data_IF_330998014132
#
_entry.id   IF_330998014132
#
_cell.length_a   1.000
_cell.length_b   1.000
_cell.length_c   1.000
_cell.angle_alpha   90.00
_cell.angle_beta   90.00
_cell.angle_gamma   90.00
#
_symmetry.space_group_name_H-M   'P 1'
#
loop_
_entity.id
_entity.type
_entity.pdbx_description
1 polymer ?
#
# COMPACT_ATOMS: atom_id res chain seq x y z
N UNK A 1 26.05 -2.62 -47.03
CA UNK A 1 25.66 -2.81 -45.80
C UNK A 1 25.32 -1.98 -44.73
N UNK A 2 23.97 -1.19 -45.13
CA UNK A 2 23.32 -0.12 -44.32
C UNK A 2 23.00 -0.52 -42.69
N UNK A 3 23.68 -0.47 -42.31
CA UNK A 3 23.27 0.01 -40.67
C UNK A 3 22.11 0.66 -40.23
N UNK A 4 20.64 -0.27 -39.98
CA UNK A 4 19.72 0.56 -39.13
C UNK A 4 20.39 1.20 -37.96
N UNK A 5 19.67 2.41 -37.54
CA UNK A 5 19.85 2.68 -35.45
C UNK A 5 19.00 1.94 -34.56
N UNK A 6 19.64 1.62 -33.91
CA UNK A 6 18.58 0.65 -33.17
C UNK A 6 17.71 1.51 -32.61
N UNK A 7 16.06 0.44 -32.22
CA UNK A 7 15.05 1.20 -31.58
C UNK A 7 15.24 1.30 -29.82
N UNK A 8 16.19 2.03 -29.75
CA UNK A 8 16.54 2.45 -28.12
C UNK A 8 15.98 3.50 -27.59
N UNK A 9 15.82 4.72 -28.49
CA UNK A 9 15.67 6.34 -28.89
C UNK A 9 14.14 6.41 -28.84
N UNK A 10 13.18 5.57 -28.20
CA UNK A 10 11.48 5.82 -27.90
C UNK A 10 11.52 5.61 -26.39
N UNK A 11 12.61 5.75 -25.44
CA UNK A 11 11.91 5.61 -23.94
C UNK A 11 11.04 6.89 -24.14
N UNK A 12 9.78 7.45 -23.76
CA UNK A 12 8.93 8.10 -23.10
C UNK A 12 9.78 9.02 -21.93
N UNK A 13 10.30 10.04 -22.32
CA UNK A 13 11.03 11.02 -21.09
C UNK A 13 9.74 11.25 -20.26
N UNK A 14 9.48 10.81 -19.30
CA UNK A 14 8.87 11.09 -18.50
C UNK A 14 8.92 12.14 -17.42
N UNK A 15 8.61 13.60 -18.39
CA UNK A 15 7.93 14.51 -17.44
C UNK A 15 7.69 14.84 -16.45
N UNK A 16 8.35 15.16 -15.22
CA UNK A 16 7.81 14.71 -13.94
C UNK A 16 6.53 15.75 -13.94
N UNK A 17 5.35 15.20 -14.19
CA UNK A 17 4.14 16.05 -13.89
C UNK A 17 4.08 15.74 -12.39
N UNK A 18 5.02 16.71 -11.74
CA UNK A 18 4.81 17.22 -10.56
C UNK A 18 3.24 18.60 -10.76
N UNK A 19 2.23 17.84 -11.11
CA UNK A 19 0.86 18.96 -10.72
C UNK A 19 1.06 18.82 -9.28
N UNK A 20 1.64 19.84 -8.27
CA UNK A 20 1.65 20.07 -7.21
C UNK A 20 -0.19 19.82 -7.22
N UNK A 21 -0.47 19.09 -6.47
CA UNK A 21 -2.28 19.02 -6.40
C UNK A 21 -1.42 19.42 -5.08
N UNK A 22 -2.27 20.67 -4.96
CA UNK A 22 -2.57 21.28 -3.47
C UNK A 22 -3.67 20.60 -2.50
N UNK A 23 -2.76 19.59 -1.83
CA UNK A 23 -3.34 18.62 -0.97
C UNK A 23 -4.23 19.82 -0.21
N UNK A 24 -5.91 19.46 -0.45
CA UNK A 24 -6.84 20.60 0.87
C UNK A 24 -6.49 19.81 1.56
N UNK A 25 -6.53 21.08 2.48
CA UNK A 25 -6.45 21.38 4.06
C UNK A 25 -6.81 20.33 4.79
N UNK A 26 -6.28 19.39 5.59
CA UNK A 26 -6.73 18.48 6.30
C UNK A 26 -8.31 19.16 6.89
N UNK A 27 -9.16 19.60 7.05
CA UNK A 27 -10.38 20.12 8.07
C UNK A 27 -10.90 18.99 8.36
N UNK A 28 -10.92 18.78 9.88
CA UNK A 28 -11.36 17.55 10.75
C UNK A 28 -10.95 16.74 11.48
N UNK A 29 -11.20 15.76 11.68
CA UNK A 29 -10.69 14.79 12.60
C UNK A 29 -9.61 13.85 12.27
N UNK A 30 -9.73 13.90 10.67
CA UNK A 30 -8.65 13.16 10.11
C UNK A 30 -7.19 13.72 9.94
N UNK A 31 -7.38 14.89 9.88
CA UNK A 31 -5.71 16.07 9.95
C UNK A 31 -5.02 14.95 11.02
N UNK A 32 -5.50 14.49 11.98
CA UNK A 32 -4.32 13.85 13.38
C UNK A 32 -3.57 12.73 12.66
N UNK A 33 -4.42 12.07 11.83
CA UNK A 33 -3.62 10.81 10.75
C UNK A 33 -2.72 11.50 9.82
N UNK A 34 -2.66 12.68 9.89
CA UNK A 34 -1.31 13.19 8.77
C UNK A 34 -0.49 13.94 9.71
N UNK A 35 -0.74 13.96 11.28
CA UNK A 35 0.61 14.47 12.07
C UNK A 35 1.67 13.59 12.68
N UNK A 36 2.51 13.88 12.66
CA UNK A 36 3.88 12.89 12.79
C UNK A 36 3.77 12.83 14.42
N UNK A 37 3.55 14.22 15.24
CA UNK A 37 3.66 14.89 16.62
C UNK A 37 3.44 13.41 17.68
N UNK A 38 4.15 13.03 18.25
CA UNK A 38 3.60 11.86 19.45
C UNK A 38 3.49 10.87 19.49
N UNK A 39 3.31 10.03 18.01
CA UNK A 39 3.45 8.76 17.88
C UNK A 39 4.62 7.88 17.00
N UNK A 40 5.12 6.78 17.43
CA UNK A 40 5.70 6.28 16.38
C UNK A 40 5.58 5.35 15.61
N UNK A 41 4.21 4.80 15.64
CA UNK A 41 3.92 3.95 14.77
C UNK A 41 2.28 4.22 14.67
N UNK A 42 1.55 4.69 13.47
CA UNK A 42 0.40 4.94 12.85
C UNK A 42 -0.30 3.56 11.87
N UNK A 43 -0.82 3.06 12.78
CA UNK A 43 -1.91 1.90 12.54
C UNK A 43 -3.62 2.26 11.88
N UNK A 44 -3.90 2.49 10.72
CA UNK A 44 -5.46 2.91 10.31
C UNK A 44 -6.00 1.95 9.86
N UNK A 45 -7.07 1.37 10.79
CA UNK A 45 -7.92 0.15 9.85
C UNK A 45 -9.28 0.90 9.60
N UNK A 46 -9.94 0.16 8.47
CA UNK A 46 -10.68 1.00 8.13
C UNK A 46 -11.96 -0.09 7.58
N UNK A 47 -12.84 -0.05 8.39
CA UNK A 47 -14.01 -1.65 8.43
C UNK A 47 -15.28 -0.60 7.74
N UNK A 48 -16.35 -2.24 7.50
CA UNK A 48 -17.81 -1.65 7.20
C UNK A 48 -18.32 -2.71 6.51
N UNK A 49 -19.54 -2.43 5.69
CA UNK A 49 -20.29 -3.76 5.37
C UNK A 49 -20.04 -3.75 3.86
N UNK A 50 -20.37 -5.04 3.26
CA UNK A 50 -20.11 -4.65 1.50
C UNK A 50 -20.31 -3.91 1.35
N UNK A 51 -19.68 -3.41 0.38
CA UNK A 51 -19.97 -2.13 -1.27
C UNK A 51 -20.28 -1.09 -0.51
N UNK A 52 -19.94 -0.31 0.88
CA UNK A 52 -19.60 0.69 1.14
C UNK A 52 -18.44 1.55 0.75
N UNK A 53 -17.89 1.20 -0.07
CA UNK A 53 -16.32 1.76 -0.39
C UNK A 53 -15.34 2.12 0.58
N UNK A 54 -15.12 0.90 1.73
CA UNK A 54 -13.87 0.56 2.23
C UNK A 54 -12.92 0.46 0.95
N UNK A 55 -12.53 -0.31 0.70
CA UNK A 55 -11.68 -0.20 -0.68
C UNK A 55 -11.01 1.18 -1.21
N UNK A 56 -11.52 2.05 -1.62
CA UNK A 56 -11.44 3.43 -2.17
C UNK A 56 -11.64 4.18 -1.12
N UNK A 57 -12.24 4.50 0.09
CA UNK A 57 -11.68 5.14 1.03
C UNK A 57 -10.50 4.97 1.43
N UNK A 58 -9.99 3.29 2.01
CA UNK A 58 -8.70 3.41 2.30
C UNK A 58 -7.23 3.69 1.61
N UNK A 59 -7.86 3.20 0.23
CA UNK A 59 -6.85 4.32 -1.13
C UNK A 59 -6.60 5.67 -1.10
N UNK A 60 -7.86 6.11 -1.37
CA UNK A 60 -7.70 7.71 -1.30
C UNK A 60 -6.96 8.24 0.25
N UNK A 61 -6.82 7.48 1.52
CA UNK A 61 -6.26 8.23 2.56
C UNK A 61 -4.93 7.20 2.78
N UNK A 62 -4.68 6.54 1.77
CA UNK A 62 -2.74 6.02 1.38
C UNK A 62 -2.50 7.09 0.59
N UNK A 63 -2.80 6.98 -0.15
CA UNK A 63 -2.61 8.07 -1.40
C UNK A 63 -2.29 9.57 -0.60
N UNK A 64 -3.16 9.93 0.40
CA UNK A 64 -2.95 11.63 1.10
C UNK A 64 -1.74 11.58 1.99
N UNK A 65 -1.88 9.93 2.38
CA UNK A 65 -0.43 9.91 3.58
C UNK A 65 0.78 10.54 3.25
N UNK A 66 0.84 9.64 1.29
CA UNK A 66 2.33 9.15 0.63
C UNK A 66 2.13 11.09 0.33
N UNK A 67 1.46 11.61 0.03
CA UNK A 67 1.46 13.03 -0.41
C UNK A 67 1.66 13.60 0.21
N UNK A 68 1.73 13.33 1.94
CA UNK A 68 1.95 14.28 2.77
C UNK A 68 3.45 13.82 3.08
N UNK A 69 4.36 13.31 2.44
CA UNK A 69 5.74 12.74 2.70
C UNK A 69 5.77 11.60 3.87
N UNK A 70 4.72 10.97 3.82
CA UNK A 70 4.54 10.09 4.78
C UNK A 70 4.65 8.25 3.90
N UNK A 71 5.82 7.92 4.62
CA UNK A 71 5.77 6.07 4.03
C UNK A 71 5.13 5.38 4.51
N UNK A 72 4.10 5.32 3.30
CA UNK A 72 2.93 4.89 3.84
C UNK A 72 2.77 2.90 3.40
N UNK A 73 2.04 2.23 4.39
CA UNK A 73 1.85 0.70 3.50
C UNK A 73 0.10 0.45 3.59
N UNK A 74 -0.32 0.34 2.55
CA UNK A 74 -2.02 -0.15 2.43
C UNK A 74 -1.61 -1.58 2.12
N UNK A 75 -2.89 -2.08 3.22
CA UNK A 75 -3.19 -3.83 3.46
C UNK A 75 -3.99 -3.81 3.09
N UNK A 76 -4.78 -4.61 2.13
CA UNK A 76 -5.70 -5.49 1.82
C UNK A 76 -5.94 -6.74 2.77
N UNK A 77 -7.10 -7.05 3.39
CA UNK A 77 -7.00 -8.61 3.42
C UNK A 77 -8.55 -8.82 3.23
N UNK A 78 -9.04 -8.30 2.05
CA UNK A 78 -10.26 -8.78 1.77
C UNK A 78 -9.56 -9.69 0.66
N UNK A 79 -10.23 -10.99 0.50
CA UNK A 79 -10.30 -11.76 -0.96
C UNK A 79 -10.74 -11.50 -2.17
N UNK A 80 -11.63 -10.35 -2.17
CA UNK A 80 -12.19 -9.91 -3.56
C UNK A 80 -11.09 -9.22 -4.59
N UNK A 81 -9.72 -9.02 -3.83
CA UNK A 81 -8.56 -8.48 -5.09
C UNK A 81 -8.95 -6.85 -5.32
N UNK A 82 -9.86 -6.60 -4.52
CA UNK A 82 -10.56 -4.94 -4.99
C UNK A 82 -9.18 -3.74 -4.49
N UNK A 83 -8.14 -4.19 -4.34
CA UNK A 83 -7.29 -3.25 -3.87
C UNK A 83 -6.33 -3.06 -5.33
N UNK A 84 -6.21 -4.36 -5.80
CA UNK A 84 -5.13 -3.85 -7.38
C UNK A 84 -6.14 -3.16 -8.00
N UNK A 85 -7.22 -3.56 -8.41
CA UNK A 85 -8.12 -2.83 -9.24
C UNK A 85 -8.83 -1.76 -8.88
N UNK A 86 -8.76 -1.27 -7.89
CA UNK A 86 -8.54 0.00 -7.07
C UNK A 86 -7.39 0.96 -7.05
N UNK A 87 -6.30 0.52 -7.80
CA UNK A 87 -5.07 0.83 -7.59
C UNK A 87 -4.59 1.01 -9.16
N UNK A 88 -5.43 0.43 -9.84
CA UNK A 88 -4.97 -0.21 -11.62
C UNK A 88 -3.50 -0.77 -11.63
N UNK A 89 -3.28 -1.64 -10.47
CA UNK A 89 -2.00 -2.35 -10.58
C UNK A 89 -1.81 -3.80 -9.78
N UNK A 90 -1.08 -4.54 -10.75
CA UNK A 90 -1.07 -6.05 -9.78
C UNK A 90 -0.61 -6.58 -8.57
N UNK A 91 -1.17 -6.73 -7.30
CA UNK A 91 -1.00 -6.59 -6.22
C UNK A 91 -0.69 -8.12 -5.80
N UNK A 92 -1.18 -8.99 -6.49
CA UNK A 92 -0.95 -10.48 -6.66
C UNK A 92 0.34 -10.94 -5.42
N UNK A 93 0.52 -12.13 -5.09
CA UNK A 93 1.75 -13.02 -5.06
C UNK A 93 2.16 -12.35 -3.55
N UNK A 94 1.23 -11.49 -2.51
CA UNK A 94 1.41 -11.38 -1.40
C UNK A 94 2.93 -10.62 -0.85
N UNK A 95 3.21 -10.12 -1.48
CA UNK A 95 4.38 -9.07 -0.84
C UNK A 95 3.73 -7.16 -0.97
N UNK A 96 4.48 -6.61 -0.85
CA UNK A 96 4.85 -5.46 -0.75
C UNK A 96 4.85 -4.71 -1.76
N UNK A 97 4.56 -3.88 -2.82
CA UNK A 97 4.60 -3.63 -4.42
C UNK A 97 4.20 -2.08 -4.29
N UNK A 98 5.55 -1.46 -4.40
CA UNK A 98 5.16 0.10 -4.70
C UNK A 98 4.29 0.39 -5.85
N UNK A 99 3.64 1.44 -5.48
CA UNK A 99 2.20 2.12 -6.60
C UNK A 99 3.15 2.63 -7.46
N UNK A 100 2.99 2.58 -9.12
CA UNK A 100 3.56 3.69 -9.92
C UNK A 100 2.47 4.89 -9.59
N UNK A 101 2.94 5.73 -9.85
CA UNK A 101 2.80 7.68 -9.76
C UNK A 101 2.37 7.85 -8.39
N UNK A 102 2.81 7.26 -7.35
CA UNK A 102 2.85 7.62 -5.92
C UNK A 102 3.89 7.18 -4.70
N UNK A 103 4.37 8.44 -4.91
CA UNK A 103 6.18 8.31 -4.24
C UNK A 103 5.76 8.14 -2.90
N UNK A 104 6.79 7.36 -2.04
CA UNK A 104 6.00 6.57 -0.30
C UNK A 104 4.94 5.77 -0.84
N UNK A 105 4.33 5.09 -1.73
CA UNK A 105 2.95 4.43 -1.22
C UNK A 105 3.70 2.90 -1.62
N UNK A 106 3.80 2.06 -0.84
CA UNK A 106 3.57 0.36 -0.91
C UNK A 106 2.27 0.38 -0.96
N UNK A 107 1.57 -1.02 -1.58
CA UNK A 107 0.55 -1.64 -1.42
C UNK A 107 0.50 -3.18 -1.23
N UNK A 108 -0.21 -3.77 -0.48
CA UNK A 108 -0.29 -5.46 -0.54
C UNK A 108 -1.29 -5.93 -0.30
N UNK A 109 -1.67 -7.04 -1.05
CA UNK A 109 -2.94 -8.08 -0.23
C UNK A 109 -2.21 -9.37 -0.27
N UNK A 110 -3.30 -9.40 1.12
CA UNK A 110 -3.00 -10.50 1.85
C UNK A 110 -3.61 -12.15 1.08
N UNK A 111 -2.02 -12.91 0.74
CA UNK A 111 -2.41 -14.34 0.52
C UNK A 111 -2.68 -15.17 1.70
N UNK A 112 -3.99 -15.46 2.11
CA UNK A 112 -4.83 -15.82 3.12
C UNK A 112 -3.94 -17.30 3.47
N UNK A 113 -3.34 -18.28 2.12
CA UNK A 113 -3.01 -19.19 2.31
C UNK A 113 -1.54 -19.69 2.84
N UNK A 114 -0.77 -18.52 2.40
CA UNK A 114 0.15 -18.43 2.88
C UNK A 114 0.66 -17.56 4.24
N UNK A 115 -0.17 -16.52 4.93
CA UNK A 115 -0.28 -16.03 5.86
C UNK A 115 -0.57 -17.66 6.82
N UNK A 116 -2.04 -18.12 6.89
CA UNK A 116 -2.62 -19.25 7.58
C UNK A 116 -0.89 -20.18 7.77
N UNK A 117 0.16 -20.95 6.54
CA UNK A 117 1.19 -21.55 6.80
C UNK A 117 2.45 -20.39 7.82
N UNK A 118 2.50 -19.18 7.32
CA UNK A 118 3.58 -18.49 8.02
C UNK A 118 2.99 -18.96 9.51
N UNK A 119 1.86 -18.32 10.11
CA UNK A 119 1.30 -18.57 11.03
C UNK A 119 1.52 -19.61 11.91
N UNK A 120 0.84 -20.96 11.33
CA UNK A 120 1.04 -22.29 11.92
C UNK A 120 3.00 -22.44 12.29
N UNK A 121 2.96 -22.13 11.40
CA UNK A 121 4.88 -22.22 11.19
C UNK A 121 5.50 -21.45 12.83
N UNK A 122 5.29 -20.26 12.75
CA UNK A 122 5.53 -19.38 14.15
C UNK A 122 5.30 -19.96 15.31
N UNK A 123 3.65 -20.23 14.87
CA UNK A 123 3.10 -20.95 16.54
C UNK A 123 3.77 -22.15 16.56
N UNK A 124 3.29 -23.00 15.81
CA UNK A 124 4.44 -24.80 16.22
C UNK A 124 6.00 -24.56 16.36
N UNK A 125 6.70 -23.60 16.41
CA UNK A 125 7.97 -23.38 16.73
C UNK A 125 7.68 -22.56 18.39
N UNK A 126 6.66 -22.47 18.87
CA UNK A 126 6.46 -22.22 20.26
C UNK A 126 6.26 -23.60 21.46
N UNK A 127 7.22 -24.12 21.88
CA UNK A 127 7.37 -25.11 22.71
C UNK A 127 6.91 -24.48 24.27
N UNK A 128 6.07 -25.16 24.44
CA UNK A 128 5.83 -25.03 26.71
C UNK A 128 6.82 -24.86 27.46
N UNK A 129 7.97 -25.69 26.90
CA UNK A 129 9.46 -25.81 27.45
C UNK A 129 10.03 -24.54 27.21
N UNK A 130 9.72 -23.31 26.69
CA UNK A 130 10.45 -22.06 26.31
C UNK A 130 9.63 -21.06 27.23
N UNK A 131 8.73 -21.58 27.53
CA UNK A 131 8.06 -20.21 28.61
C UNK A 131 8.31 -20.60 30.50
N UNK A 132 9.34 -21.73 30.67
CA UNK A 132 9.52 -22.47 32.11
C UNK A 132 8.63 -22.30 32.93
N UNK A 133 8.07 -22.93 32.42
CA UNK A 133 6.80 -23.26 33.26
C UNK A 133 7.05 -25.22 33.82
#
# INVERSE_FOLDING_TARGET
AMRLPSLAALTPRATPHASAHVAPPAVGPLSRLLSTEGSTQRLIFVGGKGGVGKTTTSSAIAVRCADAGLRTLIVSTDPAHSLGDALMQDLSGGKAVDIIGCENLSAMEVDTEDAVKRFRAAVSGFRAADLGL
#
